data_IF_557927030152
#
_entry.id   IF_557927030152
#
_cell.length_a   1.000
_cell.length_b   1.000
_cell.length_c   1.000
_cell.angle_alpha   90.00
_cell.angle_beta   90.00
_cell.angle_gamma   90.00
#
_symmetry.space_group_name_H-M   'P 1'
#
loop_
_entity.id
_entity.type
_entity.pdbx_description
1 polymer ?
#
# COMPACT_ATOMS: atom_id res chain seq x y z
N UNK A 1 -41.40 -2.51 -46.60
CA UNK A 1 -43.25 -2.79 -45.90
C UNK A 1 -42.80 -3.92 -44.78
N UNK A 2 -42.49 -2.86 -43.71
CA UNK A 2 -43.26 -2.96 -42.82
C UNK A 2 -44.13 -3.61 -42.23
N UNK A 3 -43.63 -4.53 -40.69
CA UNK A 3 -44.83 -4.40 -39.56
C UNK A 3 -43.75 -4.48 -38.14
N UNK A 4 -44.25 -3.57 -37.23
CA UNK A 4 -43.72 -3.80 -35.66
C UNK A 4 -44.78 -4.69 -34.91
N UNK A 5 -44.14 -5.42 -34.07
CA UNK A 5 -45.27 -5.31 -33.19
C UNK A 5 -44.58 -5.18 -31.60
N UNK A 6 -45.30 -4.75 -30.28
CA UNK A 6 -45.07 -3.91 -29.05
C UNK A 6 -45.31 -5.36 -28.19
N UNK A 7 -44.34 -5.39 -26.99
CA UNK A 7 -45.19 -6.16 -25.87
C UNK A 7 -44.86 -4.83 -24.75
N UNK A 8 -45.95 -4.63 -24.00
CA UNK A 8 -46.37 -3.75 -23.05
C UNK A 8 -45.81 -4.24 -21.42
N UNK A 9 -45.16 -3.98 -20.53
CA UNK A 9 -44.92 -3.99 -19.49
C UNK A 9 -46.16 -3.54 -18.33
N UNK A 10 -46.71 -4.60 -18.08
CA UNK A 10 -47.94 -4.45 -16.99
C UNK A 10 -47.48 -3.38 -15.36
N UNK A 11 -47.76 -2.66 -14.64
CA UNK A 11 -47.63 -2.17 -13.38
C UNK A 11 -48.92 -2.61 -12.85
N UNK A 12 -48.49 -3.32 -11.92
CA UNK A 12 -49.39 -4.00 -10.41
C UNK A 12 -49.39 -2.84 -9.50
N UNK A 13 -50.82 -2.78 -8.59
CA UNK A 13 -51.19 -1.70 -7.64
C UNK A 13 -51.97 -2.87 -6.32
N UNK A 14 -51.77 -2.79 -5.35
CA UNK A 14 -52.51 -3.32 -4.08
C UNK A 14 -52.26 -2.29 -2.91
N UNK A 15 -53.51 -2.04 -2.33
CA UNK A 15 -54.07 -1.23 -1.68
C UNK A 15 -54.26 -1.92 0.24
N UNK A 16 -54.38 -0.88 0.79
CA UNK A 16 -54.68 -0.64 1.71
C UNK A 16 -53.88 -1.44 3.29
N UNK A 17 -53.80 -1.00 4.64
CA UNK A 17 -54.26 0.62 5.29
C UNK A 17 -53.36 0.19 6.80
N UNK A 18 -53.76 1.79 7.62
CA UNK A 18 -52.72 2.27 8.65
C UNK A 18 -53.11 1.79 10.09
N UNK A 19 -51.99 1.82 10.73
CA UNK A 19 -52.01 1.46 11.82
C UNK A 19 -51.06 3.13 12.48
N UNK A 20 -51.75 3.77 13.75
CA UNK A 20 -51.34 4.88 14.52
C UNK A 20 -50.93 4.72 15.61
N UNK A 21 -50.17 5.74 16.17
CA UNK A 21 -49.23 6.15 17.16
C UNK A 21 -48.42 6.36 17.57
N UNK A 22 -47.69 7.67 17.96
CA UNK A 22 -48.27 8.92 18.68
C UNK A 22 -47.69 9.80 18.61
N UNK A 23 -47.84 11.26 19.09
CA UNK A 23 -46.89 12.30 18.62
C UNK A 23 -45.75 12.60 19.85
N UNK A 24 -44.57 13.10 19.42
CA UNK A 24 -43.53 14.10 20.38
C UNK A 24 -43.56 15.21 19.19
N UNK A 25 -44.15 16.64 20.15
CA UNK A 25 -43.94 17.40 19.52
C UNK A 25 -42.44 18.17 19.65
N UNK A 26 -42.01 18.71 18.43
CA UNK A 26 -41.44 20.39 19.00
C UNK A 26 -41.10 20.92 18.03
N UNK A 27 -40.78 22.56 18.58
CA UNK A 27 -41.67 24.23 18.54
C UNK A 27 -40.90 24.18 17.06
N UNK A 28 -41.81 24.77 15.58
CA UNK A 28 -40.87 26.02 15.02
C UNK A 28 -40.48 26.99 15.60
N UNK A 29 -39.29 27.74 15.49
CA UNK A 29 -39.07 28.97 14.97
C UNK A 29 -39.02 29.29 14.11
N UNK A 30 -39.25 30.16 13.77
CA UNK A 30 -39.56 31.22 12.17
C UNK A 30 -37.72 31.50 11.76
N UNK A 31 -38.25 31.14 10.69
CA UNK A 31 -37.02 31.85 9.42
C UNK A 31 -37.41 33.27 9.14
N UNK A 32 -36.30 34.26 9.55
CA UNK A 32 -35.62 34.75 9.03
C UNK A 32 -35.19 34.79 7.15
N UNK A 33 -35.84 35.35 6.51
CA UNK A 33 -34.85 35.13 5.10
C UNK A 33 -33.99 36.14 4.86
N UNK A 34 -32.71 35.76 4.49
CA UNK A 34 -32.04 36.61 3.50
C UNK A 34 -31.59 35.58 2.38
N UNK A 35 -31.42 35.67 1.13
CA UNK A 35 -31.36 35.28 -0.17
C UNK A 35 -30.04 35.36 -0.01
N UNK A 36 -29.11 34.51 -0.24
CA UNK A 36 -27.55 33.82 -0.73
C UNK A 36 -27.92 32.42 -0.79
N UNK A 37 -28.76 32.39 -2.28
CA UNK A 37 -28.18 31.03 -2.73
C UNK A 37 -26.86 30.65 -3.48
N UNK A 38 -25.87 29.99 -2.69
CA UNK A 38 -25.06 29.25 -3.83
C UNK A 38 -23.81 29.09 -2.51
N UNK A 39 -23.61 28.04 -1.67
CA UNK A 39 -22.32 27.67 -0.66
C UNK A 39 -22.74 25.76 -0.57
N UNK A 40 -23.82 25.25 -1.50
CA UNK A 40 -23.90 23.67 -0.49
C UNK A 40 -23.47 23.13 -1.53
N UNK A 41 -22.87 22.72 -2.44
CA UNK A 41 -22.31 21.41 -2.66
C UNK A 41 -21.01 21.15 -2.57
N UNK A 42 -20.16 21.36 -1.63
CA UNK A 42 -19.26 20.62 -1.08
C UNK A 42 -19.35 20.19 0.19
N UNK A 43 -19.93 19.37 0.95
CA UNK A 43 -20.07 18.89 2.15
C UNK A 43 -20.55 17.45 2.66
N UNK A 44 -21.21 16.44 1.42
CA UNK A 44 -20.94 15.65 1.74
C UNK A 44 -20.15 14.53 1.38
N UNK A 45 -18.65 14.70 2.35
CA UNK A 45 -17.55 13.59 2.54
C UNK A 45 -18.05 12.60 2.90
N UNK A 46 -18.30 11.49 2.64
CA UNK A 46 -18.79 10.37 3.35
C UNK A 46 -17.24 9.81 3.62
N UNK A 47 -16.04 9.73 3.13
CA UNK A 47 -14.94 9.20 2.74
C UNK A 47 -14.45 9.39 4.69
N UNK A 48 -14.46 10.08 6.02
CA UNK A 48 -13.84 10.24 6.56
C UNK A 48 -14.34 9.21 8.18
N UNK A 49 -15.16 9.07 8.10
CA UNK A 49 -15.57 7.85 8.76
C UNK A 49 -14.89 6.25 8.68
N UNK A 50 -15.41 6.71 6.93
CA UNK A 50 -14.39 5.44 6.81
C UNK A 50 -12.87 5.34 7.06
N UNK A 51 -11.99 6.22 7.06
CA UNK A 51 -10.49 5.79 7.36
C UNK A 51 -10.23 5.44 8.82
N UNK A 52 -11.03 5.53 9.68
CA UNK A 52 -10.89 5.04 10.97
C UNK A 52 -10.99 3.46 11.07
N UNK A 53 -12.11 3.43 10.17
CA UNK A 53 -12.56 1.37 9.94
C UNK A 53 -11.87 0.85 9.03
N UNK A 54 -11.45 1.28 7.68
CA UNK A 54 -10.11 1.01 6.65
C UNK A 54 -8.86 0.96 7.67
N UNK A 55 -8.56 1.34 8.82
CA UNK A 55 -7.14 1.37 9.81
C UNK A 55 -7.71 -0.28 10.16
N UNK A 56 -8.79 -0.53 10.52
CA UNK A 56 -9.35 -1.64 11.13
C UNK A 56 -8.61 -2.49 10.62
N UNK A 57 -9.70 -3.01 8.91
CA UNK A 57 -10.23 -3.88 8.34
C UNK A 57 -8.85 -3.77 7.48
N UNK A 58 -7.86 -3.02 7.64
CA UNK A 58 -6.76 -3.66 6.48
C UNK A 58 -5.21 -4.20 7.31
N UNK A 59 -5.56 -4.06 8.72
CA UNK A 59 -4.78 -4.68 9.95
C UNK A 59 -3.81 -6.13 8.52
N UNK A 60 -2.51 -5.78 8.73
CA UNK A 60 -1.87 -6.65 8.07
C UNK A 60 -1.40 -8.25 8.77
N UNK A 61 -2.01 -9.69 8.40
CA UNK A 61 -1.82 -10.53 8.70
C UNK A 61 -0.31 -10.98 9.04
N UNK A 62 -0.02 -10.91 10.18
CA UNK A 62 1.68 -11.44 10.67
C UNK A 62 1.53 -12.86 10.98
N UNK A 63 2.49 -13.79 10.51
CA UNK A 63 2.99 -14.83 11.32
C UNK A 63 4.89 -15.07 10.57
N UNK A 64 4.74 -16.42 10.90
CA UNK A 64 6.38 -16.91 10.52
C UNK A 64 6.22 -17.61 9.25
N UNK A 65 6.87 -16.81 7.91
CA UNK A 65 6.84 -17.81 6.98
C UNK A 65 7.76 -18.80 6.58
N UNK A 66 7.59 -19.45 5.65
CA UNK A 66 8.59 -20.82 6.03
C UNK A 66 9.91 -20.06 4.86
N UNK A 67 11.23 -20.09 4.93
CA UNK A 67 12.47 -19.95 4.81
C UNK A 67 12.18 -20.21 2.99
N UNK A 68 13.31 -19.13 2.23
CA UNK A 68 13.39 -19.01 0.96
C UNK A 68 14.10 -20.60 0.22
N UNK A 69 13.78 -21.50 -0.49
CA UNK A 69 14.74 -22.69 -0.67
C UNK A 69 14.84 -22.67 -2.44
N UNK A 70 16.04 -22.85 -2.51
CA UNK A 70 16.36 -23.05 -4.17
C UNK A 70 16.41 -24.18 -4.68
N UNK A 71 15.39 -24.45 -5.35
CA UNK A 71 15.23 -25.98 -5.31
C UNK A 71 15.78 -26.70 -6.89
N UNK A 72 15.53 -25.08 -7.57
CA UNK A 72 15.72 -25.60 -8.89
C UNK A 72 16.39 -24.00 -9.93
N UNK A 73 17.24 -24.32 -10.11
CA UNK A 73 18.51 -23.56 -11.01
C UNK A 73 17.64 -22.61 -11.97
N UNK A 74 16.80 -23.77 -12.41
CA UNK A 74 16.19 -23.09 -14.09
C UNK A 74 15.15 -22.07 -13.24
N UNK A 75 14.63 -22.29 -11.94
CA UNK A 75 13.36 -21.05 -11.68
C UNK A 75 13.77 -20.08 -11.01
N UNK A 76 14.89 -20.21 -9.80
CA UNK A 76 15.73 -18.96 -9.14
C UNK A 76 15.81 -18.05 -10.06
N UNK A 77 16.12 -17.09 -9.42
CA UNK A 77 17.01 -15.74 -10.28
C UNK A 77 18.59 -15.69 -10.45
N UNK A 78 19.34 -15.10 -11.25
CA UNK A 78 20.61 -15.20 -11.27
C UNK A 78 21.18 -15.26 -9.76
N UNK A 79 22.44 -15.38 -9.67
CA UNK A 79 23.35 -15.18 -8.79
C UNK A 79 23.74 -13.66 -8.74
N UNK A 80 23.42 -13.03 -7.71
CA UNK A 80 24.15 -11.95 -7.48
C UNK A 80 25.52 -11.48 -7.42
N UNK A 81 26.34 -11.06 -8.01
CA UNK A 81 28.23 -10.56 -7.58
C UNK A 81 28.18 -10.31 -6.44
N UNK A 82 29.55 -10.25 -5.72
CA UNK A 82 29.90 -9.41 -4.77
C UNK A 82 29.59 -7.74 -5.31
N UNK A 83 29.08 -7.21 -4.20
CA UNK A 83 28.54 -5.45 -4.59
C UNK A 83 29.30 -4.86 -3.54
N UNK A 84 30.20 -3.89 -3.70
CA UNK A 84 30.77 -2.87 -2.40
C UNK A 84 30.34 -2.00 -2.74
N UNK A 85 29.42 -1.80 -1.30
CA UNK A 85 28.66 -0.97 -1.31
C UNK A 85 29.18 0.50 -1.21
N UNK A 86 30.32 0.50 -1.02
CA UNK A 86 31.50 1.80 -0.81
C UNK A 86 32.14 2.53 -2.44
N UNK A 87 31.84 1.59 -3.31
CA UNK A 87 32.26 2.01 -4.90
C UNK A 87 31.48 1.45 -5.75
N UNK A 88 30.62 0.46 -5.34
CA UNK A 88 28.92 0.68 -6.23
C UNK A 88 28.23 0.91 -6.23
N UNK A 89 27.34 1.66 -7.22
CA UNK A 89 26.14 2.31 -7.28
C UNK A 89 25.15 1.11 -7.60
N UNK A 90 24.05 0.70 -6.84
CA UNK A 90 22.86 0.36 -7.33
C UNK A 90 21.64 0.91 -8.42
N UNK A 91 21.07 0.46 -9.31
CA UNK A 91 19.96 1.01 -10.07
C UNK A 91 19.04 -0.19 -10.42
N UNK A 92 17.65 0.28 -10.16
CA UNK A 92 16.68 -0.90 -10.35
C UNK A 92 15.63 -0.22 -10.59
N UNK A 93 14.81 -0.70 -11.49
CA UNK A 93 13.25 -0.48 -11.33
C UNK A 93 12.78 -0.76 -10.91
N UNK A 94 11.72 0.46 -10.10
CA UNK A 94 10.81 0.08 -9.17
C UNK A 94 9.54 -0.52 -9.65
N UNK A 95 8.80 -1.21 -8.87
CA UNK A 95 7.34 -1.35 -9.60
C UNK A 95 6.48 -1.67 -8.36
N UNK A 96 6.76 -1.87 -7.02
CA UNK A 96 5.82 -1.73 -6.34
C UNK A 96 6.36 -0.69 -4.51
N UNK A 97 5.66 -0.21 -3.97
CA UNK A 97 5.96 0.82 -3.19
C UNK A 97 4.75 0.57 -1.78
N UNK A 98 5.49 0.26 -0.33
CA UNK A 98 5.00 0.26 0.30
C UNK A 98 5.40 0.93 1.86
N UNK A 99 4.78 1.12 3.10
CA UNK A 99 5.35 1.20 4.47
C UNK A 99 4.90 0.56 5.20
N UNK A 100 5.74 0.43 5.85
CA UNK A 100 5.76 0.70 7.62
C UNK A 100 5.98 1.34 8.68
N UNK A 101 5.85 1.05 10.06
CA UNK A 101 6.27 1.82 11.14
C UNK A 101 7.16 0.75 11.46
N UNK A 102 8.45 1.57 11.90
CA UNK A 102 9.64 0.63 12.86
C UNK A 102 9.17 1.22 14.33
N UNK A 103 8.87 -0.16 15.01
CA UNK A 103 8.99 -0.58 16.48
C UNK A 103 10.39 -0.60 17.10
N UNK A 104 11.31 -1.31 15.90
CA UNK A 104 12.78 -1.57 16.86
C UNK A 104 13.76 -0.26 16.97
N UNK A 105 13.67 0.44 16.04
CA UNK A 105 13.98 1.91 15.93
C UNK A 105 15.68 1.20 15.42
N UNK A 106 15.62 0.63 14.37
CA UNK A 106 16.94 0.34 13.54
C UNK A 106 17.35 1.76 13.10
N UNK A 107 18.75 2.09 13.41
CA UNK A 107 19.19 2.87 13.74
C UNK A 107 20.03 3.09 11.92
N UNK A 108 19.29 3.54 11.12
CA UNK A 108 19.92 3.82 9.21
C UNK A 108 21.33 3.53 10.08
N UNK A 109 22.18 2.91 9.39
CA UNK A 109 23.59 2.89 10.26
C UNK A 109 24.88 3.32 9.57
N UNK A 110 24.56 4.15 8.72
CA UNK A 110 25.99 4.88 8.14
C UNK A 110 25.72 6.00 8.16
N UNK A 111 25.05 6.91 8.76
CA UNK A 111 24.91 8.78 9.68
C UNK A 111 23.75 8.50 10.66
N UNK A 112 24.89 7.91 11.65
CA UNK A 112 24.72 8.74 12.58
C UNK A 112 24.64 10.09 13.11
N UNK A 113 25.12 11.25 12.19
CA UNK A 113 24.72 12.30 12.72
C UNK A 113 23.92 13.20 11.97
N UNK A 114 22.89 12.61 10.93
CA UNK A 114 21.64 13.16 10.60
C UNK A 114 20.60 13.01 11.95
N UNK A 115 19.71 13.95 11.66
CA UNK A 115 18.66 13.76 12.89
C UNK A 115 17.58 12.77 12.33
N UNK A 116 17.85 11.13 13.28
CA UNK A 116 17.13 10.49 13.08
C UNK A 116 16.04 10.44 14.76
N UNK A 117 14.88 9.95 14.25
CA UNK A 117 13.99 10.15 15.01
C UNK A 117 14.12 8.92 15.37
N UNK A 118 14.07 8.51 17.18
CA UNK A 118 14.58 7.47 17.57
C UNK A 118 13.06 6.52 17.59
N UNK A 119 12.85 5.41 17.33
CA UNK A 119 11.89 4.36 17.22
C UNK A 119 10.32 5.51 17.07
N UNK A 120 9.92 4.48 16.40
CA UNK A 120 8.21 4.90 15.63
C UNK A 120 8.58 5.98 14.47
N UNK A 121 9.07 5.59 13.33
CA UNK A 121 9.43 6.39 12.48
C UNK A 121 8.22 5.26 11.13
N UNK A 122 8.08 5.85 10.43
CA UNK A 122 7.52 5.24 9.15
C UNK A 122 8.55 5.17 8.61
N UNK A 123 9.01 3.64 7.95
CA UNK A 123 9.86 3.67 6.43
C UNK A 123 9.26 3.43 5.44
N UNK A 124 9.40 3.70 4.38
CA UNK A 124 9.18 3.14 2.91
C UNK A 124 9.79 2.07 2.71
N UNK A 125 9.11 1.25 1.85
CA UNK A 125 9.60 0.19 1.39
C UNK A 125 9.59 0.27 -0.21
N UNK A 126 10.52 0.25 -1.17
CA UNK A 126 10.55 0.13 -2.28
C UNK A 126 10.76 -0.56 -3.23
N UNK A 127 10.35 -1.74 -3.83
CA UNK A 127 10.68 -2.98 -4.93
C UNK A 127 11.00 -2.91 -6.19
N UNK A 128 11.75 -3.47 -6.55
CA UNK A 128 11.74 -3.67 -8.13
C UNK A 128 13.20 -4.55 -8.66
N UNK A 129 13.63 -4.30 -9.32
CA UNK A 129 14.58 -5.40 -10.34
C UNK A 129 15.46 -4.38 -10.75
N UNK A 130 16.76 -5.01 -10.72
CA UNK A 130 17.82 -4.30 -12.01
C UNK A 130 17.99 -4.58 -13.42
N UNK A 131 18.82 -4.07 -14.09
CA UNK A 131 18.89 -4.28 -15.66
C UNK A 131 19.50 -6.03 -15.84
N UNK A 132 20.55 -6.55 -15.06
CA UNK A 132 20.64 -8.01 -14.73
C UNK A 132 19.95 -8.34 -13.76
N UNK A 133 18.28 -8.33 -13.49
CA UNK A 133 17.11 -9.59 -13.41
C UNK A 133 17.39 -9.73 -11.48
N UNK A 134 17.66 -9.06 -11.28
CA UNK A 134 18.14 -9.05 -9.58
C UNK A 134 16.94 -8.32 -9.15
N UNK A 135 16.55 -9.27 -7.72
CA UNK A 135 15.33 -8.77 -7.01
C UNK A 135 15.62 -7.57 -5.55
N UNK A 136 15.26 -6.32 -5.90
CA UNK A 136 15.73 -5.27 -4.62
C UNK A 136 14.85 -4.77 -3.63
N UNK A 137 14.64 -5.13 -2.40
CA UNK A 137 14.08 -4.30 -1.53
C UNK A 137 14.70 -2.92 -1.34
N UNK A 138 14.63 -1.78 -1.35
CA UNK A 138 14.99 -0.66 -0.20
C UNK A 138 13.98 -0.22 0.72
N UNK A 139 14.71 -0.42 2.29
CA UNK A 139 14.31 0.97 2.66
C UNK A 139 14.93 2.30 3.10
N UNK A 140 13.57 3.29 2.75
CA UNK A 140 14.04 4.39 2.43
C UNK A 140 13.89 5.27 3.81
N UNK A 141 14.34 6.00 4.43
CA UNK A 141 14.68 5.85 6.23
C UNK A 141 14.89 7.82 6.36
N UNK A 142 13.74 8.73 6.87
CA UNK A 142 14.11 10.28 6.98
C UNK A 142 13.38 11.08 6.40
N UNK A 143 12.12 9.85 5.56
CA UNK A 143 10.99 11.02 4.83
C UNK A 143 10.03 11.29 5.98
N UNK A 144 9.52 12.70 6.30
CA UNK A 144 8.45 12.73 7.42
C UNK A 144 7.70 12.89 7.01
N UNK A 145 6.35 12.93 7.28
CA UNK A 145 5.34 13.24 7.10
C UNK A 145 4.75 14.58 7.61
N UNK A 146 3.93 15.32 6.52
CA UNK A 146 3.96 16.92 6.65
C UNK A 146 2.24 17.48 5.93
N UNK A 147 1.67 18.41 6.74
CA UNK A 147 1.16 19.04 5.75
C UNK A 147 1.02 20.41 6.32
N UNK A 148 -0.07 21.57 5.72
CA UNK A 148 0.18 22.74 5.98
C UNK A 148 -1.04 23.19 6.50
N UNK A 149 -1.00 24.49 7.07
CA UNK A 149 -1.79 25.49 8.44
C UNK A 149 -1.89 26.86 7.49
N UNK A 150 -2.93 27.86 7.44
CA UNK A 150 -3.33 29.42 7.54
C UNK A 150 -2.12 29.24 9.33
N UNK A 151 -0.99 30.60 9.09
CA UNK A 151 -0.83 31.28 10.08
C UNK A 151 -1.84 31.68 11.14
N UNK A 152 -1.58 31.75 12.57
CA UNK A 152 -2.61 32.10 13.54
C UNK A 152 -2.99 33.88 13.30
N UNK A 153 -2.16 34.76 12.71
CA UNK A 153 -2.21 36.19 12.48
C UNK A 153 -1.06 36.52 12.16
N UNK A 154 -1.05 37.85 11.42
CA UNK A 154 -0.47 38.90 10.47
C UNK A 154 0.88 38.99 11.65
N UNK A 155 1.03 38.54 12.74
CA UNK A 155 2.16 39.18 13.41
C UNK A 155 2.92 37.69 13.98
N UNK A 156 2.21 36.83 13.54
CA UNK A 156 2.92 35.40 13.90
C UNK A 156 4.40 35.07 13.04
N UNK A 157 5.40 35.40 14.20
CA UNK A 157 6.92 34.73 13.80
C UNK A 157 7.40 33.94 13.70
N UNK A 158 8.34 33.43 13.12
CA UNK A 158 9.79 32.10 13.65
C UNK A 158 10.01 31.94 14.77
N UNK A 159 9.90 33.03 15.45
CA UNK A 159 9.93 32.90 16.85
C UNK A 159 8.89 32.16 17.74
N UNK A 160 7.71 31.80 17.61
CA UNK A 160 6.36 31.52 17.71
C UNK A 160 6.46 30.04 17.33
N UNK A 161 7.13 29.87 16.59
CA UNK A 161 7.21 28.26 16.09
C UNK A 161 6.71 27.66 17.40
N UNK A 162 8.16 27.56 17.79
CA UNK A 162 8.13 26.51 19.10
C UNK A 162 7.33 25.99 19.70
N UNK A 163 6.95 27.98 20.22
CA UNK A 163 5.32 27.55 21.14
C UNK A 163 4.11 27.18 20.81
N UNK A 164 4.02 27.18 19.43
CA UNK A 164 2.64 26.98 18.69
C UNK A 164 3.28 25.33 18.52
N UNK A 165 4.43 24.89 18.07
CA UNK A 165 4.48 23.40 18.40
C UNK A 165 4.30 22.96 19.39
N UNK A 166 5.10 23.44 20.30
CA UNK A 166 4.75 22.30 21.86
C UNK A 166 3.42 22.62 22.67
N UNK A 167 2.63 23.38 22.38
CA UNK A 167 1.09 23.66 22.57
C UNK A 167 0.20 22.62 22.18
N UNK A 168 0.50 22.26 20.44
CA UNK A 168 0.02 21.59 19.54
C UNK A 168 0.42 20.30 19.72
N UNK A 169 1.72 19.72 20.01
CA UNK A 169 1.90 18.41 20.59
C UNK A 169 1.27 18.13 21.60
N UNK A 170 0.83 19.25 22.82
CA UNK A 170 0.37 18.78 23.71
C UNK A 170 -1.06 18.21 23.37
N UNK A 171 -1.81 19.40 22.50
CA UNK A 171 -3.48 19.01 22.06
C UNK A 171 -3.47 17.97 21.63
N UNK A 172 -2.92 17.22 20.49
CA UNK A 172 -2.72 16.18 19.94
C UNK A 172 -2.18 15.02 20.85
N UNK A 173 -1.43 15.19 21.54
CA UNK A 173 -0.95 13.98 22.28
C UNK A 173 -2.32 13.59 23.31
N UNK A 174 -2.99 14.49 24.24
CA UNK A 174 -4.32 14.28 24.80
C UNK A 174 -5.54 13.77 24.17
N UNK A 175 -5.62 13.43 22.64
CA UNK A 175 -6.17 12.65 21.74
C UNK A 175 -5.93 11.25 21.54
N UNK A 176 -4.48 11.86 21.73
CA UNK A 176 -3.94 9.95 21.61
C UNK A 176 -4.25 9.02 22.93
N UNK A 177 -4.07 7.36 21.88
CA UNK A 177 -4.42 6.20 23.17
C UNK A 177 -3.21 5.48 22.98
N UNK A 178 -3.34 4.45 23.91
CA UNK A 178 -2.17 3.21 23.55
C UNK A 178 -0.68 3.49 23.45
N UNK A 179 -0.01 3.01 23.06
CA UNK A 179 1.28 3.25 22.38
C UNK A 179 1.80 5.02 21.87
N UNK A 180 0.64 5.22 21.60
CA UNK A 180 1.08 6.79 20.60
C UNK A 180 1.00 7.65 21.94
N UNK A 181 0.14 6.93 22.78
CA UNK A 181 -0.26 8.44 23.72
C UNK A 181 1.54 8.35 24.54
N UNK A 182 2.06 7.57 24.45
CA UNK A 182 3.69 7.42 25.15
C UNK A 182 5.20 7.83 24.22
N UNK A 183 4.34 8.07 23.16
CA UNK A 183 5.51 8.10 22.02
C UNK A 183 5.83 9.73 22.71
N UNK A 184 7.46 10.27 22.57
CA UNK A 184 7.75 11.53 23.45
C UNK A 184 7.51 12.63 21.93
N UNK A 185 7.50 12.64 20.74
CA UNK A 185 7.08 13.90 19.83
C UNK A 185 6.40 13.23 18.83
N UNK A 186 5.13 14.24 19.06
CA UNK A 186 4.43 13.53 18.41
C UNK A 186 4.00 14.69 16.91
N UNK A 187 4.84 16.15 17.14
CA UNK A 187 4.71 16.53 16.57
C UNK A 187 6.50 17.05 16.49
N UNK A 188 7.05 16.82 15.00
CA UNK A 188 8.43 17.01 15.26
C UNK A 188 9.06 18.62 14.87
N UNK A 189 8.66 19.40 13.51
CA UNK A 189 8.78 20.72 13.46
C UNK A 189 7.20 21.36 13.01
N UNK A 190 7.56 22.56 13.17
CA UNK A 190 6.89 23.64 12.31
C UNK A 190 7.52 24.73 12.16
N UNK A 191 7.72 24.87 10.54
CA UNK A 191 8.10 26.47 9.95
C UNK A 191 7.08 27.19 9.24
N UNK A 192 7.67 28.14 8.96
CA UNK A 192 6.79 29.36 8.36
C UNK A 192 7.21 29.23 6.94
N UNK A 193 6.63 29.11 5.82
CA UNK A 193 6.66 28.81 4.42
C UNK A 193 5.68 29.70 3.85
N UNK A 194 5.92 30.41 2.54
CA UNK A 194 5.40 30.90 1.81
C UNK A 194 5.46 29.96 0.46
N UNK A 195 3.60 29.90 0.39
CA UNK A 195 3.09 29.17 -0.18
C UNK A 195 1.81 29.96 -0.72
N UNK A 196 0.97 29.37 -1.97
CA UNK A 196 -0.58 30.02 -2.55
C UNK A 196 -1.33 28.74 -2.54
N UNK A 197 -2.81 29.09 -2.59
CA UNK A 197 -3.16 28.44 -2.77
C UNK A 197 -3.56 28.03 -4.25
N UNK A 198 -3.95 26.85 -4.45
CA UNK A 198 -4.44 26.63 -5.96
C UNK A 198 -5.77 27.00 -6.46
N UNK A 199 -6.28 27.02 -5.42
CA UNK A 199 -7.54 27.81 -5.74
C UNK A 199 -7.88 29.81 -5.77
N UNK A 200 -8.50 30.26 -7.13
CA UNK A 200 -8.16 31.34 -7.37
C UNK A 200 -6.98 31.95 -7.69
N UNK A 201 -7.16 33.16 -8.68
CA UNK A 201 -5.76 33.86 -8.92
C UNK A 201 -5.21 34.84 -7.56
N UNK A 202 -4.30 34.63 -7.80
CA UNK A 202 -3.66 35.59 -6.52
C UNK A 202 -2.22 35.99 -7.23
N UNK A 203 -2.34 37.53 -7.40
CA UNK A 203 -0.99 38.28 -7.40
C UNK A 203 0.25 37.24 -7.02
N UNK A 204 0.91 38.42 -8.17
CA UNK A 204 3.27 37.33 -7.49
C UNK A 204 3.34 38.12 -5.90
N UNK A 205 3.06 39.29 -6.41
CA UNK A 205 3.82 40.49 -4.92
C UNK A 205 2.55 39.51 -3.83
N UNK A 206 1.67 38.88 -3.47
CA UNK A 206 1.12 38.23 -2.38
C UNK A 206 2.36 36.70 -2.50
N UNK A 207 2.74 36.47 -1.33
CA UNK A 207 2.98 35.23 -0.92
C UNK A 207 2.86 34.74 0.41
N UNK A 208 1.59 34.53 0.67
CA UNK A 208 0.78 34.20 2.11
C UNK A 208 2.23 33.21 3.04
N UNK A 209 2.08 33.43 4.11
CA UNK A 209 2.81 32.74 5.14
C UNK A 209 1.58 31.68 5.54
N UNK A 210 2.25 30.49 5.42
CA UNK A 210 2.13 29.00 6.10
C UNK A 210 2.59 28.26 7.10
N UNK A 211 1.77 27.56 7.75
CA UNK A 211 3.11 26.78 8.69
C UNK A 211 2.92 25.53 8.41
N UNK A 212 3.75 24.88 7.72
CA UNK A 212 4.54 23.70 7.53
C UNK A 212 4.75 22.98 9.04
N UNK A 213 3.83 21.89 9.19
CA UNK A 213 3.33 20.96 10.12
C UNK A 213 4.41 19.44 9.86
N UNK A 214 5.58 19.20 10.22
CA UNK A 214 6.00 17.62 10.70
C UNK A 214 4.95 16.92 11.82
N UNK A 215 4.99 15.93 11.22
CA UNK A 215 4.20 14.66 12.04
C UNK A 215 5.15 13.60 12.82
N UNK A 216 5.24 12.90 13.54
CA UNK A 216 5.87 11.79 13.78
C UNK A 216 5.20 10.85 12.78
N UNK A 217 3.90 10.06 12.51
CA UNK A 217 3.53 9.34 11.34
C UNK A 217 2.09 9.74 10.81
N UNK A 218 1.88 9.49 9.88
CA UNK A 218 1.26 9.60 7.86
C UNK A 218 -0.79 9.24 9.44
N UNK A 219 -0.39 8.72 10.24
CA UNK A 219 -1.87 8.72 10.68
C UNK A 219 -2.30 9.79 11.80
N UNK A 220 -1.47 10.36 12.21
CA UNK A 220 -1.83 11.67 13.05
C UNK A 220 -1.81 12.93 12.06
N UNK A 221 -1.81 13.20 10.77
CA UNK A 221 -2.49 14.00 10.21
C UNK A 221 -3.80 14.20 10.17
N UNK A 222 -4.58 12.92 10.30
CA UNK A 222 -6.34 13.44 10.15
C UNK A 222 -6.79 13.87 11.63
N UNK A 223 -6.16 13.14 12.82
CA UNK A 223 -5.93 14.09 14.18
C UNK A 223 -6.24 15.56 14.30
N UNK A 224 -4.91 15.40 13.57
CA UNK A 224 -4.06 17.21 13.65
C UNK A 224 -4.53 18.16 12.87
N UNK A 225 -5.43 17.73 11.63
CA UNK A 225 -6.75 18.33 11.05
C UNK A 225 -7.70 18.74 11.66
N UNK A 226 -8.17 18.05 12.67
CA UNK A 226 -9.82 18.23 13.34
C UNK A 226 -9.39 19.25 14.24
N UNK A 227 -8.00 18.80 15.02
CA UNK A 227 -7.61 19.54 16.47
C UNK A 227 -7.56 21.14 16.03
N UNK A 228 -7.16 21.34 14.82
CA UNK A 228 -6.79 22.55 13.79
C UNK A 228 -8.19 23.64 13.19
N UNK A 229 -9.01 22.41 12.77
CA UNK A 229 -10.18 23.42 12.40
C UNK A 229 -10.90 23.73 13.23
N UNK A 230 -11.11 22.68 14.37
CA UNK A 230 -12.20 23.04 15.27
C UNK A 230 -12.00 24.05 16.32
N UNK A 231 -10.52 24.31 15.94
CA UNK A 231 -10.31 25.80 16.94
C UNK A 231 -9.01 24.94 18.34
N UNK A 232 -8.02 25.50 17.98
CA UNK A 232 -6.84 25.55 19.17
C UNK A 232 -6.07 26.36 19.89
N UNK A 233 -6.02 26.29 20.97
CA UNK A 233 -5.11 27.41 21.82
C UNK A 233 -3.55 27.43 21.24
N UNK A 234 -3.13 28.43 20.49
CA UNK A 234 -1.33 27.89 20.60
C UNK A 234 -0.60 28.79 21.84
N UNK A 235 -1.22 29.76 22.00
CA UNK A 235 -0.86 30.55 23.01
C UNK A 235 -0.84 29.63 24.15
N UNK A 236 -1.49 29.07 24.48
CA UNK A 236 -2.50 28.64 26.22
C UNK A 236 -3.38 28.82 27.00
N UNK A 237 -3.98 30.18 26.12
CA UNK A 237 -4.90 30.81 26.96
C UNK A 237 -6.53 29.84 25.77
N UNK A 238 -7.04 29.17 27.28
CA UNK A 238 -8.10 28.02 27.15
C UNK A 238 -9.22 29.01 26.16
N UNK A 239 -9.13 30.29 26.52
CA UNK A 239 -10.15 31.28 26.06
C UNK A 239 -10.60 31.67 24.64
N UNK A 240 -9.63 31.51 23.90
CA UNK A 240 -9.61 32.05 22.59
C UNK A 240 -8.78 30.54 21.87
N UNK A 241 -10.32 29.96 21.16
CA UNK A 241 -9.88 29.08 20.67
C UNK A 241 -9.84 29.43 18.92
N UNK A 242 -8.74 29.56 18.31
CA UNK A 242 -8.69 30.02 17.10
C UNK A 242 -8.76 28.91 15.66
N UNK A 243 -9.86 29.02 14.70
CA UNK A 243 -9.62 27.66 13.73
C UNK A 243 -8.60 28.12 12.77
N UNK A 244 -8.04 27.07 12.35
CA UNK A 244 -6.80 27.08 11.48
C UNK A 244 -7.53 26.43 9.82
N UNK A 245 -7.27 27.24 8.99
CA UNK A 245 -7.11 26.61 7.19
C UNK A 245 -6.49 25.47 6.94
N UNK A 246 -6.25 24.32 6.99
CA UNK A 246 -5.34 23.41 6.87
C UNK A 246 -5.26 22.92 5.11
N UNK A 247 -4.50 22.56 4.51
CA UNK A 247 -3.93 22.37 2.96
C UNK A 247 -3.30 21.04 3.01
N UNK A 248 -3.62 20.51 2.07
CA UNK A 248 -2.80 18.76 1.85
C UNK A 248 -2.70 17.97 2.33
N UNK A 249 -4.19 17.68 4.15
CA UNK A 249 -4.37 16.95 4.67
C UNK A 249 -4.53 15.51 4.20
N UNK A 250 -5.05 15.71 3.30
CA UNK A 250 -5.75 14.44 2.32
C UNK A 250 -4.80 13.49 1.36
N UNK A 251 -3.69 13.83 1.42
CA UNK A 251 -2.16 13.35 0.23
C UNK A 251 -1.86 12.29 1.18
N UNK A 252 -2.16 10.80 0.19
CA UNK A 252 -1.07 9.30 0.65
C UNK A 252 0.19 9.60 1.13
N UNK A 253 0.85 9.26 1.88
CA UNK A 253 2.32 9.76 2.51
C UNK A 253 3.39 8.93 1.27
N UNK A 254 2.77 7.99 0.56
CA UNK A 254 3.69 7.60 -0.18
C UNK A 254 3.48 8.26 -1.54
N UNK A 255 2.56 8.54 -2.30
CA UNK A 255 1.94 9.88 -3.45
C UNK A 255 3.11 11.07 -2.68
N UNK A 256 2.74 11.67 -1.23
CA UNK A 256 3.60 12.88 -0.73
C UNK A 256 5.20 12.70 -1.06
N UNK A 257 5.82 10.99 -0.76
CA UNK A 257 7.07 10.90 -1.18
C UNK A 257 7.33 11.29 -2.67
N UNK A 258 6.68 10.26 -3.48
CA UNK A 258 6.59 10.21 -5.23
C UNK A 258 6.24 11.84 -5.49
N UNK A 259 5.94 12.43 -4.88
CA UNK A 259 6.05 14.03 -5.55
C UNK A 259 7.09 14.89 -4.96
N UNK A 260 7.76 14.62 -3.71
CA UNK A 260 8.61 15.20 -3.35
C UNK A 260 9.68 15.26 -3.83
N UNK A 261 10.24 13.80 -4.37
CA UNK A 261 11.56 12.90 -4.55
C UNK A 261 11.06 12.74 -6.65
N UNK A 262 10.29 13.73 -7.30
CA UNK A 262 9.99 13.28 -8.62
C UNK A 262 10.13 12.05 -8.72
N UNK A 263 9.22 10.57 -7.75
CA UNK A 263 9.55 9.81 -8.22
C UNK A 263 8.08 9.29 -9.28
N UNK A 264 8.27 8.60 -9.97
CA UNK A 264 6.85 8.09 -10.83
C UNK A 264 6.72 6.75 -10.84
N UNK A 265 5.76 6.10 -11.27
CA UNK A 265 5.48 4.75 -11.35
C UNK A 265 6.14 4.25 -12.73
N UNK A 266 6.81 3.13 -12.12
CA UNK A 266 7.55 2.02 -12.76
C UNK A 266 9.12 3.02 -13.26
N UNK A 267 9.35 3.87 -12.57
CA UNK A 267 10.72 4.67 -13.39
C UNK A 267 11.65 4.13 -12.79
N UNK A 268 13.34 4.17 -13.20
CA UNK A 268 14.62 3.69 -12.79
C UNK A 268 15.21 4.83 -11.60
N UNK A 269 15.46 3.80 -10.43
CA UNK A 269 15.96 4.42 -9.12
C UNK A 269 17.36 4.49 -9.19
N UNK A 270 18.38 5.14 -9.21
CA UNK A 270 19.56 4.83 -8.91
C UNK A 270 20.19 5.48 -6.98
N UNK A 271 20.83 4.37 -6.93
CA UNK A 271 21.14 4.67 -5.20
C UNK A 271 22.90 4.80 -5.43
N UNK A 272 23.28 6.09 -5.12
CA UNK A 272 24.80 6.27 -5.32
C UNK A 272 26.09 5.26 -4.46
N UNK A 273 27.04 5.24 -4.87
CA UNK A 273 28.10 4.50 -4.09
C UNK A 273 28.04 4.79 -2.41
N UNK A 274 28.70 4.88 -1.45
CA UNK A 274 28.81 4.44 -0.22
C UNK A 274 27.03 5.20 0.26
N UNK A 275 26.00 5.50 0.03
CA UNK A 275 25.06 5.87 0.33
C UNK A 275 24.13 5.04 1.08
N UNK A 276 24.04 3.40 0.88
CA UNK A 276 23.49 2.60 1.36
C UNK A 276 24.77 1.74 1.55
N UNK A 277 24.09 0.67 2.88
CA UNK A 277 24.75 -0.86 2.93
C UNK A 277 23.44 -2.10 2.47
N UNK A 278 24.03 -3.22 2.24
CA UNK A 278 23.26 -4.45 2.21
C UNK A 278 23.16 -4.79 3.60
N UNK A 279 21.78 -5.16 4.31
CA UNK A 279 21.32 -5.69 5.32
C UNK A 279 22.18 -7.39 5.74
N UNK A 280 22.52 -8.11 4.80
CA UNK A 280 23.09 -9.19 4.97
C UNK A 280 24.47 -9.24 4.77
N UNK A 281 25.03 -7.95 3.95
CA UNK A 281 26.44 -7.70 4.18
C UNK A 281 26.99 -7.52 5.23
N UNK A 282 25.89 -6.73 6.44
CA UNK A 282 26.27 -5.77 7.85
C UNK A 282 26.58 -7.12 8.47
N UNK A 283 28.26 -7.89 8.25
CA UNK A 283 29.07 -8.25 9.54
C UNK A 283 30.34 -7.74 9.51
N UNK A 284 30.23 -7.25 10.74
CA UNK A 284 31.18 -7.19 11.53
C UNK A 284 31.28 -5.69 12.67
N UNK A 285 30.85 -5.99 13.76
CA UNK A 285 31.10 -4.51 14.98
C UNK A 285 29.63 -3.74 15.97
N UNK A 286 28.32 -4.37 14.91
CA UNK A 286 27.33 -4.16 15.31
C UNK A 286 26.75 -5.52 16.41
N UNK A 287 26.50 -5.41 17.53
CA UNK A 287 25.85 -6.80 18.28
C UNK A 287 24.48 -7.04 17.99
N UNK A 288 24.17 -6.54 16.90
CA UNK A 288 22.86 -6.96 16.58
C UNK A 288 22.58 -7.66 15.21
N UNK A 289 22.39 -8.49 14.17
CA UNK A 289 22.46 -8.63 12.50
C UNK A 289 20.74 -8.43 12.81
N UNK A 290 20.98 -7.33 11.72
CA UNK A 290 19.54 -6.88 11.28
C UNK A 290 18.57 -8.13 10.19
N UNK A 291 17.42 -7.89 11.25
CA UNK A 291 16.08 -9.13 10.54
C UNK A 291 16.18 -9.10 9.13
N UNK A 292 16.26 -9.79 8.27
CA UNK A 292 15.59 -9.92 7.02
C UNK A 292 14.76 -9.97 7.24
N UNK A 293 13.70 -8.46 6.49
CA UNK A 293 12.10 -9.00 6.02
C UNK A 293 11.67 -9.34 5.17
N UNK A 294 12.44 -9.61 3.91
CA UNK A 294 12.20 -9.74 2.31
C UNK A 294 13.07 -10.80 2.17
N UNK A 295 12.07 -11.52 0.60
CA UNK A 295 12.85 -12.64 -0.04
C UNK A 295 13.67 -12.04 -1.00
N UNK A 296 13.27 -10.76 -1.69
CA UNK A 296 14.40 -10.33 -2.15
C UNK A 296 16.22 -10.71 -2.42
N UNK A 297 16.33 -10.89 -3.29
CA UNK A 297 17.92 -10.93 -3.39
C UNK A 297 19.04 -9.72 -2.65
N UNK A 298 18.45 -8.36 -3.01
CA UNK A 298 19.36 -7.26 -2.38
C UNK A 298 18.12 -6.96 -1.41
N UNK A 299 18.09 -6.74 -0.39
CA UNK A 299 17.89 -5.82 0.92
C UNK A 299 18.72 -4.87 1.58
N UNK A 300 18.33 -3.54 1.23
CA UNK A 300 19.07 -2.17 1.85
C UNK A 300 18.66 -1.66 2.35
N UNK A 301 19.65 -0.19 3.03
CA UNK A 301 18.57 0.69 3.95
C UNK A 301 19.61 1.70 2.70
N UNK A 302 18.33 2.88 2.84
CA UNK A 302 18.65 4.51 2.43
C UNK A 302 18.38 5.32 2.60
N UNK A 303 18.96 6.46 2.50
CA UNK A 303 18.02 7.70 3.26
C UNK A 303 17.18 7.99 1.51
N UNK A 304 15.97 8.67 2.12
CA UNK A 304 15.01 8.70 1.11
C UNK A 304 16.13 9.72 0.11
N UNK A 305 16.30 10.69 0.67
CA UNK A 305 17.03 12.13 0.13
C UNK A 305 18.14 11.51 -0.12
N UNK A 306 18.99 10.67 -0.21
CA UNK A 306 20.43 9.93 -0.95
C UNK A 306 20.07 8.65 -2.63
N UNK A 307 18.61 9.07 -2.87
CA UNK A 307 18.27 8.57 -4.10
C UNK A 307 17.86 9.49 -5.05
N UNK A 308 18.94 9.00 -6.56
CA UNK A 308 18.31 9.37 -7.67
C UNK A 308 17.05 8.78 -8.38
N UNK A 309 15.95 9.60 -8.89
CA UNK A 309 15.04 9.38 -9.54
C UNK A 309 15.15 9.72 -10.67
N UNK A 310 15.05 8.71 -11.89
CA UNK A 310 15.09 9.02 -12.90
C UNK A 310 14.12 9.29 -13.99
N UNK A 311 13.79 10.42 -14.81
CA UNK A 311 12.37 10.41 -15.47
C UNK A 311 12.48 9.39 -16.45
N UNK A 312 11.32 8.98 -17.15
CA UNK A 312 11.27 7.29 -18.38
C UNK A 312 11.26 8.51 -19.54
N UNK A 313 12.72 9.07 -19.60
CA UNK A 313 13.21 9.75 -20.59
C UNK A 313 14.40 8.82 -21.49
N UNK A 314 14.90 9.20 -22.58
CA UNK A 314 15.95 8.88 -23.44
C UNK A 314 16.60 7.58 -22.49
N UNK A 315 17.54 7.12 -22.08
CA UNK A 315 18.13 5.56 -21.89
C UNK A 315 17.28 4.93 -20.66
N UNK A 316 16.56 5.69 -20.02
CA UNK A 316 15.68 5.08 -18.74
C UNK A 316 13.82 5.29 -18.87
N UNK A 317 13.95 4.98 -20.57
CA UNK A 317 12.65 4.33 -21.31
C UNK A 317 12.66 2.83 -21.30
N UNK A 318 13.73 2.19 -20.99
CA UNK A 318 14.11 0.62 -21.10
C UNK A 318 12.98 0.38 -19.99
N UNK A 319 12.70 -1.18 -20.20
CA UNK A 319 12.03 -1.79 -19.01
C UNK A 319 12.99 -3.15 -18.18
N UNK A 320 12.96 -3.19 -17.26
CA UNK A 320 13.97 -4.29 -16.18
C UNK A 320 13.27 -5.67 -17.03
N UNK A 321 14.10 -6.73 -16.77
CA UNK A 321 13.61 -8.06 -17.19
C UNK A 321 12.19 -8.66 -16.17
N UNK A 322 11.67 -8.19 -16.31
CA UNK A 322 10.76 -8.65 -15.06
C UNK A 322 10.00 -10.02 -15.06
N UNK A 323 10.10 -10.69 -14.77
CA UNK A 323 9.17 -11.99 -14.63
C UNK A 323 7.74 -11.70 -14.33
N UNK A 324 7.26 -12.12 -15.13
CA UNK A 324 5.50 -12.31 -15.55
C UNK A 324 5.32 -14.00 -15.30
N UNK A 325 4.21 -13.75 -14.47
CA UNK A 325 4.24 -15.51 -14.24
C UNK A 325 2.44 -15.32 -14.12
N UNK A 326 1.82 -16.25 -14.84
CA UNK A 326 0.59 -16.35 -15.44
C UNK A 326 0.17 -18.01 -14.70
N UNK A 327 -0.93 -18.07 -13.97
CA UNK A 327 -1.09 -19.34 -13.53
C UNK A 327 -2.64 -19.78 -13.46
N UNK A 328 -3.59 -21.13 -13.86
CA UNK A 328 -4.63 -21.57 -13.88
C UNK A 328 -4.87 -22.84 -12.67
N UNK A 329 -6.12 -23.35 -12.21
CA UNK A 329 -6.24 -24.23 -11.51
C UNK A 329 -7.63 -24.92 -12.09
N UNK A 330 -7.76 -26.67 -11.62
CA UNK A 330 -8.21 -27.14 -12.10
C UNK A 330 -8.80 -27.65 -10.16
N UNK A 331 -10.07 -28.19 -10.40
CA UNK A 331 -10.71 -27.99 -9.33
C UNK A 331 -11.72 -29.71 -9.34
N UNK A 332 -11.97 -30.42 -8.37
CA UNK A 332 -13.01 -31.62 -8.93
C UNK A 332 -13.82 -31.18 -8.67
N UNK A 333 -15.14 -30.67 -8.90
CA UNK A 333 -16.39 -30.42 -8.07
C UNK A 333 -17.26 -31.57 -8.21
N UNK A 334 -18.31 -31.63 -7.30
CA UNK A 334 -19.83 -32.76 -7.38
C UNK A 334 -20.21 -31.94 -8.47
N UNK A 335 -21.15 -33.15 -8.76
CA UNK A 335 -21.88 -32.92 -10.13
C UNK A 335 -23.19 -31.77 -9.82
N UNK A 336 -23.18 -31.11 -10.55
CA UNK A 336 -24.35 -29.96 -10.59
C UNK A 336 -24.18 -28.92 -9.71
N UNK A 337 -23.25 -28.57 -8.81
CA UNK A 337 -22.72 -28.16 -7.66
C UNK A 337 -21.52 -27.16 -8.22
N UNK A 338 -21.19 -25.90 -8.27
CA UNK A 338 -20.11 -25.03 -8.51
C UNK A 338 -18.89 -25.38 -7.12
N UNK A 339 -17.95 -25.59 -7.42
CA UNK A 339 -16.84 -25.82 -6.87
C UNK A 339 -16.60 -24.87 -5.51
N UNK A 340 -16.55 -25.84 -4.44
CA UNK A 340 -16.79 -24.99 -2.75
C UNK A 340 -15.29 -25.47 -2.19
N UNK A 341 -14.55 -24.43 -2.08
CA UNK A 341 -13.45 -24.25 -1.54
C UNK A 341 -12.88 -25.63 -0.13
N UNK A 342 -13.88 -25.92 0.82
CA UNK A 342 -14.55 -26.78 1.95
C UNK A 342 -14.44 -28.05 1.58
N UNK A 343 -14.96 -28.44 0.24
CA UNK A 343 -15.70 -29.67 -0.21
C UNK A 343 -14.81 -30.22 -1.36
N UNK A 344 -14.58 -29.47 -2.65
CA UNK A 344 -14.11 -29.70 -3.87
C UNK A 344 -12.67 -29.48 -3.84
N UNK A 345 -11.51 -30.83 -4.42
CA UNK A 345 -10.32 -30.85 -4.01
C UNK A 345 -9.67 -29.38 -5.30
N UNK A 346 -8.61 -29.12 -5.00
CA UNK A 346 -7.56 -28.58 -6.11
C UNK A 346 -6.56 -29.76 -6.71
N UNK A 347 -6.87 -30.09 -7.53
CA UNK A 347 -6.19 -31.42 -8.58
C UNK A 347 -5.28 -31.25 -9.66
N UNK A 348 -5.54 -29.61 -10.30
CA UNK A 348 -4.30 -29.06 -11.04
C UNK A 348 -4.15 -28.25 -10.54
N UNK A 349 -2.72 -27.43 -10.89
CA UNK A 349 -2.30 -26.04 -11.17
C UNK A 349 -1.14 -25.71 -12.04
N UNK A 350 -1.40 -25.40 -13.46
CA UNK A 350 -0.51 -24.72 -14.31
C UNK A 350 -0.08 -23.73 -14.17
N UNK A 351 1.61 -23.05 -14.62
CA UNK A 351 1.75 -22.03 -14.15
C UNK A 351 3.24 -22.26 -15.45
N UNK A 352 3.14 -21.08 -15.98
CA UNK A 352 4.01 -20.49 -17.32
C UNK A 352 5.08 -19.02 -16.84
N UNK A 353 6.07 -18.70 -17.10
CA UNK A 353 6.89 -17.86 -16.68
C UNK A 353 7.57 -17.14 -18.12
N UNK A 354 7.27 -16.15 -18.19
CA UNK A 354 8.04 -14.99 -19.19
C UNK A 354 8.57 -14.32 -18.79
N UNK A 355 9.77 -13.74 -19.15
CA UNK A 355 10.76 -12.17 -19.04
C UNK A 355 10.21 -10.90 -19.87
N UNK A 356 9.86 -9.95 -19.66
CA UNK A 356 9.82 -8.83 -20.34
C UNK A 356 10.75 -9.05 -21.41
N UNK A 357 10.61 -8.66 -22.58
CA UNK A 357 11.06 -9.04 -23.76
C UNK A 357 11.42 -10.11 -24.67
N UNK A 358 11.34 -11.00 -23.80
CA UNK A 358 11.63 -12.64 -24.30
C UNK A 358 10.66 -13.06 -24.91
N UNK A 359 10.81 -14.24 -26.04
CA UNK A 359 9.86 -14.28 -27.14
C UNK A 359 8.93 -15.45 -26.44
N UNK A 360 9.69 -16.24 -25.83
CA UNK A 360 9.37 -17.37 -25.14
C UNK A 360 9.26 -17.62 -24.20
N UNK A 361 8.40 -17.97 -23.35
CA UNK A 361 8.39 -18.57 -21.54
C UNK A 361 9.31 -19.21 -21.66
N UNK A 362 10.33 -19.17 -20.06
CA UNK A 362 11.16 -20.01 -20.00
C UNK A 362 10.76 -21.17 -18.92
N UNK A 363 9.84 -21.53 -18.38
CA UNK A 363 9.09 -21.87 -16.98
C UNK A 363 7.59 -22.51 -17.66
N UNK A 364 7.27 -23.85 -18.04
CA UNK A 364 5.95 -24.33 -18.33
C UNK A 364 5.98 -25.41 -17.11
N UNK A 365 5.34 -25.35 -16.28
CA UNK A 365 5.26 -26.44 -15.40
C UNK A 365 3.74 -26.65 -14.81
N UNK A 366 3.19 -27.69 -14.65
CA UNK A 366 2.17 -28.30 -13.59
C UNK A 366 2.21 -29.29 -12.78
N UNK A 367 1.79 -28.89 -11.63
CA UNK A 367 1.93 -29.32 -10.63
C UNK A 367 0.15 -30.42 -10.22
N UNK A 368 -0.02 -31.49 -10.36
CA UNK A 368 -1.01 -32.47 -10.06
C UNK A 368 -1.38 -33.38 -8.98
N UNK A 369 -2.31 -33.41 -8.81
CA UNK A 369 -2.47 -34.15 -7.32
C UNK A 369 -2.95 -35.96 -8.52
N UNK A 370 -2.43 -36.54 -7.64
CA UNK A 370 -1.52 -38.09 -8.57
C UNK A 370 -0.41 -38.04 -9.59
N UNK A 371 -0.70 -38.92 -10.33
CA UNK A 371 0.21 -38.96 -11.92
C UNK A 371 -0.41 -38.62 -12.80
N UNK A 372 0.17 -37.90 -13.68
CA UNK A 372 0.65 -37.48 -14.68
C UNK A 372 1.39 -37.81 -16.00
N UNK A 373 0.98 -37.99 -17.55
CA UNK A 373 1.82 -38.50 -18.32
C UNK A 373 2.78 -37.24 -18.82
N UNK A 374 3.94 -37.76 -18.94
CA UNK A 374 5.16 -36.59 -19.22
C UNK A 374 4.61 -35.76 -20.59
N UNK A 375 4.42 -34.52 -20.70
CA UNK A 375 4.00 -33.42 -21.04
C UNK A 375 5.86 -32.67 -22.22
N UNK A 376 5.94 -32.61 -23.42
CA UNK A 376 6.98 -32.40 -24.02
C UNK A 376 7.28 -30.76 -23.50
N UNK A 377 8.54 -30.71 -22.90
CA UNK A 377 8.69 -28.92 -22.41
C UNK A 377 7.99 -28.76 -21.71
N UNK A 378 7.23 -29.44 -20.16
CA UNK A 378 6.58 -28.79 -19.40
C UNK A 378 7.13 -29.73 -18.05
N UNK A 379 7.54 -29.45 -17.55
CA UNK A 379 7.68 -29.72 -15.90
C UNK A 379 6.67 -30.19 -15.16
N UNK A 380 6.26 -31.29 -15.41
CA UNK A 380 4.86 -32.29 -14.43
C UNK A 380 5.57 -33.01 -13.29
N UNK A 381 4.99 -31.88 -12.62
CA UNK A 381 5.35 -32.16 -10.53
C UNK A 381 3.85 -32.92 -10.16
N UNK A 382 4.10 -34.41 -10.19
CA UNK A 382 3.21 -34.97 -9.30
C UNK A 382 3.17 -35.14 -7.77
N UNK A 383 2.06 -35.13 -7.16
CA UNK A 383 1.62 -34.67 -5.75
C UNK A 383 1.11 -35.71 -5.59
N UNK A 384 1.60 -36.52 -4.20
CA UNK A 384 0.53 -37.58 -4.00
C UNK A 384 -0.79 -37.22 -2.87
N UNK A 385 -0.64 -35.66 -2.45
CA UNK A 385 -2.00 -35.47 -1.32
C UNK A 385 -1.83 -34.22 -2.07
N UNK A 386 -2.92 -33.47 -2.08
CA UNK A 386 -3.38 -32.07 -1.77
C UNK A 386 -2.52 -30.99 -0.97
N UNK A 387 -2.37 -31.67 -0.13
CA UNK A 387 -1.75 -30.92 0.75
C UNK A 387 0.57 -30.50 -0.19
N UNK A 388 0.91 -31.36 -0.46
CA UNK A 388 2.19 -31.54 -0.79
C UNK A 388 1.87 -30.75 -2.60
N UNK A 389 0.98 -30.91 -2.88
CA UNK A 389 0.32 -29.62 -4.37
C UNK A 389 0.45 -28.24 -4.21
N UNK A 390 -0.01 -28.10 -2.91
CA UNK A 390 -0.17 -27.07 -2.51
C UNK A 390 0.94 -26.58 -1.88
N UNK A 391 1.68 -26.97 -1.42
CA UNK A 391 2.62 -26.58 -0.84
C UNK A 391 4.27 -26.34 -1.63
N UNK A 392 4.27 -27.06 -2.25
CA UNK A 392 5.23 -27.16 -3.39
C UNK A 392 4.88 -26.04 -4.68
N UNK A 393 3.82 -25.50 -4.80
CA UNK A 393 3.15 -24.25 -5.63
C UNK A 393 3.38 -23.22 -5.15
N UNK A 394 3.28 -23.36 -3.55
CA UNK A 394 3.45 -21.89 -2.80
C UNK A 394 5.09 -21.61 -2.43
N UNK A 395 5.71 -23.03 -2.75
CA UNK A 395 7.70 -22.97 -2.70
C UNK A 395 7.74 -22.65 -4.10
N UNK A 396 7.23 -23.21 -5.32
CA UNK A 396 7.57 -22.26 -6.87
C UNK A 396 7.34 -20.88 -6.66
N UNK A 397 6.37 -20.19 -6.39
CA UNK A 397 5.90 -19.33 -6.54
C UNK A 397 7.11 -18.66 -5.68
N UNK A 398 7.51 -18.48 -4.54
CA UNK A 398 8.39 -18.05 -3.45
C UNK A 398 9.94 -17.83 -4.48
N UNK A 399 10.25 -19.16 -4.87
CA UNK A 399 11.54 -19.38 -6.08
C UNK A 399 11.48 -18.60 -7.20
N UNK A 400 10.56 -19.00 -7.69
CA UNK A 400 10.79 -18.04 -9.01
C UNK A 400 10.58 -16.73 -8.85
N UNK A 401 9.90 -15.90 -7.33
CA UNK A 401 9.87 -14.78 -7.57
C UNK A 401 9.47 -13.84 -8.67
N UNK A 402 7.87 -13.92 -8.92
CA UNK A 402 7.62 -13.28 -9.96
C UNK A 402 7.25 -11.96 -9.62
N UNK A 403 7.49 -10.70 -10.64
CA UNK A 403 7.60 -9.07 -10.27
C UNK A 403 6.11 -8.66 -10.50
N UNK A 404 5.64 -9.69 -11.67
CA UNK A 404 3.73 -9.63 -12.00
C UNK A 404 3.12 -10.97 -12.08
N UNK A 405 1.97 -11.17 -11.19
CA UNK A 405 1.17 -12.57 -11.51
C UNK A 405 0.15 -12.14 -12.10
N UNK A 406 -0.65 -12.63 -13.29
CA UNK A 406 -1.51 -12.16 -14.22
C UNK A 406 -2.31 -13.57 -14.71
N UNK A 407 -3.05 -13.78 -15.11
CA UNK A 407 -4.27 -14.78 -15.51
C UNK A 407 -5.91 -14.15 -15.69
N UNK A 408 -6.81 -15.08 -15.93
CA UNK A 408 -7.95 -14.88 -15.86
C UNK A 408 -8.88 -14.82 -14.35
N UNK A 409 -9.54 -14.01 -14.16
CA UNK A 409 -10.35 -13.99 -12.88
C UNK A 409 -9.63 -14.55 -11.68
N UNK A 410 -8.37 -13.95 -11.61
CA UNK A 410 -7.47 -15.09 -10.50
C UNK A 410 -7.71 -14.41 -9.48
N UNK A 411 -7.94 -13.41 -9.28
CA UNK A 411 -8.25 -12.76 -8.11
C UNK A 411 -9.94 -12.97 -7.44
N UNK A 412 -10.75 -13.06 -8.03
CA UNK A 412 -11.87 -13.17 -7.46
C UNK A 412 -12.28 -14.75 -7.49
N UNK A 413 -11.24 -15.54 -8.35
CA UNK A 413 -11.82 -17.61 -8.05
C UNK A 413 -10.07 -17.82 -7.43
N UNK A 414 -9.19 -17.92 -8.46
CA UNK A 414 -8.27 -18.72 -8.02
C UNK A 414 -7.46 -18.60 -7.00
N UNK A 415 -7.37 -17.22 -6.91
CA UNK A 415 -6.12 -16.98 -5.22
C UNK A 415 -7.04 -17.31 -3.93
N UNK A 416 -8.34 -16.71 -4.36
CA UNK A 416 -9.89 -16.59 -3.03
C UNK A 416 -9.55 -18.35 -3.04
N UNK A 417 -9.80 -19.69 -3.73
CA UNK A 417 -10.25 -20.50 -3.63
C UNK A 417 -8.81 -21.11 -3.16
N UNK A 418 -7.80 -20.94 -3.51
CA UNK A 418 -6.47 -21.53 -3.30
C UNK A 418 -6.53 -21.42 -1.37
N UNK A 419 -6.32 -19.81 -1.20
CA UNK A 419 -6.08 -19.36 0.30
C UNK A 419 -7.23 -20.16 1.14
N UNK A 420 -8.67 -20.35 0.94
CA UNK A 420 -9.32 -20.47 1.92
C UNK A 420 -9.35 -22.51 1.77
N UNK A 421 -8.87 -22.97 0.59
CA UNK A 421 -8.96 -24.76 0.51
C UNK A 421 -7.59 -24.44 1.31
N UNK A 422 -6.67 -24.15 1.26
CA UNK A 422 -5.26 -24.33 2.02
C UNK A 422 -5.45 -23.78 3.78
N UNK A 423 -6.26 -22.95 4.09
CA UNK A 423 -7.14 -22.92 5.36
C UNK A 423 -7.58 -24.13 6.18
N UNK A 424 -8.48 -24.38 4.87
CA UNK A 424 -9.23 -25.40 5.45
C UNK A 424 -8.78 -26.68 5.71
N UNK A 425 -7.64 -27.34 4.96
CA UNK A 425 -6.29 -27.92 5.05
C UNK A 425 -5.91 -27.72 6.26
N UNK A 426 -5.54 -27.25 6.77
CA UNK A 426 -4.48 -26.59 7.66
C UNK A 426 -2.97 -26.56 7.12
N UNK A 427 -3.00 -26.19 6.55
CA UNK A 427 -1.43 -25.60 5.33
C UNK A 427 -0.96 -24.33 5.58
N UNK A 428 -0.68 -23.89 7.28
CA UNK A 428 -0.03 -22.66 7.79
C UNK A 428 0.98 -22.13 6.62
N UNK A 429 1.64 -22.78 5.93
CA UNK A 429 3.09 -22.23 5.63
C UNK A 429 2.25 -21.77 3.91
N UNK A 430 1.78 -21.87 3.37
CA UNK A 430 0.72 -21.62 1.89
C UNK A 430 0.97 -20.00 1.54
N UNK A 431 0.23 -19.33 2.77
CA UNK A 431 -0.71 -18.16 2.33
C UNK A 431 0.71 -16.98 2.90
N UNK A 432 1.71 -17.53 2.22
CA UNK A 432 2.74 -16.57 2.40
C UNK A 432 3.56 -16.74 0.88
N UNK A 433 2.92 -15.50 0.14
CA UNK A 433 2.71 -15.84 -1.51
C UNK A 433 3.83 -14.40 -2.22
N UNK A 434 3.43 -13.39 -1.19
CA UNK A 434 4.51 -11.67 -1.02
C UNK A 434 5.99 -12.30 -1.39
N UNK A 435 6.83 -10.93 -1.26
CA UNK A 435 7.83 -11.25 -0.66
C UNK A 435 8.41 -10.74 0.70
N UNK A 436 7.29 -9.77 1.30
CA UNK A 436 7.80 -10.10 2.97
C UNK A 436 7.33 -11.33 3.22
N UNK A 437 8.95 -12.14 4.14
CA UNK A 437 8.63 -13.01 4.52
C UNK A 437 7.66 -13.92 5.42
N UNK A 438 7.17 -12.86 6.39
CA UNK A 438 6.03 -12.83 7.43
C UNK A 438 4.51 -12.37 7.91
N UNK A 439 4.44 -11.87 6.19
CA UNK A 439 3.32 -11.29 6.39
C UNK A 439 2.55 -12.63 5.21
N UNK A 440 1.36 -12.23 5.83
CA UNK A 440 -0.13 -13.54 5.34
C UNK A 440 -0.84 -12.99 4.01
N UNK A 441 -0.40 -13.31 2.81
CA UNK A 441 -1.58 -13.20 1.66
C UNK A 441 -2.68 -13.92 2.00
N UNK A 442 -3.76 -12.67 2.03
CA UNK A 442 -5.30 -12.39 2.50
C UNK A 442 -6.38 -12.44 1.34
N UNK A 443 -6.99 -12.82 1.42
CA UNK A 443 -8.18 -12.23 0.26
C UNK A 443 -9.44 -11.30 1.10
N UNK A 444 -9.33 -10.10 0.76
CA UNK A 444 -10.41 -9.10 1.69
C UNK A 444 -11.71 -9.04 0.39
N UNK A 445 -12.89 -8.70 0.56
CA UNK A 445 -13.77 -8.07 -0.46
C UNK A 445 -14.10 -6.66 -0.01
N UNK A 446 -13.49 -6.43 -1.69
CA UNK A 446 -13.70 -5.11 -1.69
C UNK A 446 -14.88 -4.66 -2.94
N UNK A 447 -15.96 -3.25 -2.63
CA UNK A 447 -16.70 -3.30 -3.58
C UNK A 447 -16.12 -1.63 -3.73
N UNK A 448 -16.33 -1.67 -5.05
CA UNK A 448 -16.05 -0.86 -6.20
C UNK A 448 -17.17 -0.20 -6.95
N UNK A 449 -17.76 0.95 -6.68
CA UNK A 449 -18.76 1.54 -6.87
C UNK A 449 -18.18 3.30 -7.88
N UNK A 450 -18.72 3.28 -9.15
CA UNK A 450 -18.81 4.46 -10.00
C UNK A 450 -19.83 4.22 -11.23
N UNK A 451 -20.30 5.49 -11.45
CA UNK A 451 -21.12 5.68 -12.45
C UNK A 451 -20.92 4.84 -13.75
N UNK A 452 -19.43 4.91 -14.11
CA UNK A 452 -18.48 4.48 -15.36
C UNK A 452 -18.68 2.64 -15.56
N UNK A 453 -18.28 2.29 -14.31
CA UNK A 453 -18.10 1.02 -14.27
C UNK A 453 -19.30 0.36 -13.45
N UNK A 454 -19.90 0.54 -12.78
CA UNK A 454 -21.54 0.26 -11.96
C UNK A 454 -20.63 -0.43 -10.56
N UNK A 455 -22.00 -0.63 -9.99
CA UNK A 455 -21.57 -1.41 -8.78
C UNK A 455 -20.32 -3.19 -8.83
N UNK A 456 -19.28 -2.98 -8.50
CA UNK A 456 -18.96 -4.39 -8.39
C UNK A 456 -18.29 -5.09 -6.85
N UNK A 457 -18.37 -6.19 -6.60
CA UNK A 457 -17.63 -6.59 -5.72
C UNK A 457 -16.53 -7.63 -5.88
N UNK A 458 -15.14 -7.07 -5.50
CA UNK A 458 -13.72 -8.07 -6.25
C UNK A 458 -13.46 -8.09 -4.63
N UNK A 459 -12.59 -9.36 -5.03
CA UNK A 459 -11.68 -9.31 -3.99
C UNK A 459 -10.28 -9.03 -4.05
N UNK A 460 -9.10 -8.39 -3.10
CA UNK A 460 -8.27 -7.61 -3.03
C UNK A 460 -7.69 -8.97 -2.50
N UNK A 461 -6.05 -8.89 -3.31
CA UNK A 461 -5.16 -9.84 -2.50
C UNK A 461 -4.02 -8.96 -2.46
N UNK A 462 -3.14 -9.46 -1.12
CA UNK A 462 -2.25 -8.51 -0.55
C UNK A 462 -0.84 -9.84 -1.00
N UNK A 463 -0.02 -9.00 -1.71
CA UNK A 463 0.92 -9.51 -2.37
C UNK A 463 2.07 -8.44 -2.34
N UNK A 464 2.57 -8.28 -1.15
CA UNK A 464 3.81 -7.43 -1.12
C UNK A 464 5.31 -7.28 -1.83
N UNK A 465 5.35 -6.13 -2.81
CA UNK A 465 6.17 -6.59 -3.31
C UNK A 465 6.25 -6.88 -4.75
N UNK A 466 4.94 -7.74 -5.32
CA UNK A 466 4.26 -8.33 -6.97
C UNK A 466 3.12 -7.61 -7.02
N UNK A 467 3.11 -7.48 -8.28
CA UNK A 467 2.46 -6.64 -9.08
C UNK A 467 1.27 -8.07 -9.07
N UNK A 468 -0.52 -7.76 -9.40
CA UNK A 468 -1.35 -8.56 -9.77
C UNK A 468 -2.23 -7.82 -10.63
N UNK A 469 -1.89 -8.51 -11.83
CA UNK A 469 -2.83 -7.64 -13.05
C UNK A 469 -3.35 -8.84 -13.94
N UNK A 470 -5.24 -9.06 -12.91
CA UNK A 470 -5.99 -10.15 -13.18
C UNK A 470 -6.78 -9.29 -14.98
N UNK A 471 -6.26 -10.14 -16.12
CA UNK A 471 -6.64 -9.78 -17.00
C UNK A 471 -8.36 -10.08 -17.39
N UNK A 472 -9.49 -9.94 -16.43
CA UNK A 472 -10.83 -10.05 -16.08
C UNK A 472 -11.43 -8.63 -15.28
N UNK A 473 -10.74 -8.00 -14.83
CA UNK A 473 -11.00 -7.26 -13.73
C UNK A 473 -10.73 -5.38 -14.24
#
# INVERSE_FOLDING_TARGET
>A
MSVTNNFKRKTFAGQNSPVAQSNGTQIKRPKRGNDDDDEDFMNDDPAYDDADQENKENAVELGQGPAYEATNVKWSRPDIPLINCSTDKLIFQQIDLDTYTDSDGTPHILDKSRPHVRGHNTIIRLYGVTDEGYSVMAHLHGYIPYFYASVPSDTFTAADCERFKQNFHAALRSEMRGKDAIASDLVLNVEIEQKRSIFGFQPDSKRPQVLKISVLLPRFIATSRRILENGFSWTGNKSQLDGYKTYETNIDFEIRLMADLNIVGCNWIEIPAGKYFIRHMVTRGISQQLKLQSRCQIELDVWAHDIISYPAEGDWQRIAPLRIMSYDIECAGRKGIFPEPEHDPVIQIASMVIRQGDKEEFIKTVFTLGTCANIAGVGVMECKTEHELLERWADFVREVDPDIITGYNIQNFDFAYLLTRAKHLNISTFPYLGRLKDVKTTARTTVLQSKQLGRRENKQINLEGRILFDLLL
#
